data_IF_711966019366
#
_entry.id   IF_711966019366
#
_cell.length_a   1.000
_cell.length_b   1.000
_cell.length_c   1.000
_cell.angle_alpha   90.00
_cell.angle_beta   90.00
_cell.angle_gamma   90.00
#
_symmetry.space_group_name_H-M   'P 1'
#
loop_
_entity.id
_entity.type
_entity.pdbx_description
1 polymer ?
#
# COMPACT_ATOMS: atom_id res chain seq x y z
N UNK A 1 0.54 27.96 20.11
CA UNK A 1 0.71 26.27 20.33
C UNK A 1 0.26 25.64 18.72
N UNK A 2 1.08 25.55 18.40
CA UNK A 2 1.15 24.69 16.75
C UNK A 2 1.56 23.44 16.91
N UNK A 3 0.32 23.02 15.86
CA UNK A 3 -0.32 21.63 15.63
C UNK A 3 0.68 20.46 15.68
N UNK A 4 0.67 19.12 16.00
CA UNK A 4 1.17 17.96 15.96
C UNK A 4 0.60 16.91 15.09
N UNK A 5 -0.11 17.76 13.95
CA UNK A 5 -0.95 16.83 13.12
C UNK A 5 -0.49 16.36 11.84
N UNK A 6 0.93 16.61 12.07
CA UNK A 6 1.74 15.99 10.95
C UNK A 6 1.89 14.17 11.03
N UNK A 7 2.41 13.39 11.54
CA UNK A 7 2.87 12.76 12.08
C UNK A 7 1.68 11.22 11.87
N UNK A 8 1.03 11.26 11.58
CA UNK A 8 -0.10 10.05 11.68
C UNK A 8 -0.38 9.91 9.92
N UNK A 9 -0.23 11.01 9.17
CA UNK A 9 -0.89 10.47 7.74
C UNK A 9 0.36 10.14 7.21
N UNK A 10 1.67 10.52 7.42
CA UNK A 10 2.67 9.22 6.73
C UNK A 10 2.75 7.92 7.00
N UNK A 11 2.12 7.58 8.11
CA UNK A 11 2.04 5.71 8.32
C UNK A 11 1.10 5.26 7.31
N UNK A 12 0.12 5.97 7.00
CA UNK A 12 -1.22 5.29 5.37
C UNK A 12 -0.94 5.50 4.23
N UNK A 13 0.16 6.50 3.84
CA UNK A 13 1.09 6.94 2.50
C UNK A 13 1.84 6.03 2.11
N UNK A 14 2.41 5.34 3.23
CA UNK A 14 3.40 4.42 2.96
C UNK A 14 3.08 2.41 2.49
N UNK A 15 1.85 2.40 3.04
CA UNK A 15 1.23 1.04 2.53
C UNK A 15 1.15 1.01 0.90
N UNK A 16 1.37 1.77 0.00
CA UNK A 16 0.63 1.77 -1.49
C UNK A 16 2.41 2.69 -2.12
N UNK A 17 2.81 2.42 -1.55
CA UNK A 17 4.96 2.93 -2.26
C UNK A 17 5.43 1.49 -2.07
N UNK A 18 5.39 0.65 -1.36
CA UNK A 18 6.63 -0.34 -1.33
C UNK A 18 5.93 -1.42 -2.30
N UNK A 19 5.95 -1.15 -3.52
CA UNK A 19 6.16 -2.42 -4.97
C UNK A 19 7.03 -3.15 -4.18
N UNK A 20 7.49 -4.60 -3.74
CA UNK A 20 8.42 -5.27 -3.59
C UNK A 20 9.22 -4.72 -5.09
N UNK A 21 10.35 -4.52 -4.68
CA UNK A 21 11.60 -4.69 -6.25
C UNK A 21 11.55 -5.95 -6.43
N UNK A 22 10.45 -6.49 -7.03
CA UNK A 22 11.04 -7.83 -7.42
C UNK A 22 10.50 -7.79 -8.59
N UNK A 23 10.62 -7.26 -9.34
CA UNK A 23 10.63 -8.05 -11.33
C UNK A 23 11.96 -7.58 -11.94
N UNK A 24 13.49 -7.73 -11.33
CA UNK A 24 14.40 -7.57 -11.54
C UNK A 24 15.44 -8.81 -11.31
N UNK A 25 14.46 -10.25 -11.55
CA UNK A 25 15.26 -11.40 -11.65
C UNK A 25 13.80 -11.74 -13.20
N UNK A 26 14.29 -11.22 -14.32
CA UNK A 26 13.72 -11.95 -15.41
C UNK A 26 15.05 -12.34 -16.59
N UNK A 27 14.93 -13.94 -16.66
CA UNK A 27 15.80 -14.23 -17.89
C UNK A 27 17.37 -14.41 -17.81
N UNK A 28 17.69 -15.50 -16.93
CA UNK A 28 18.86 -16.06 -17.57
C UNK A 28 18.51 -16.94 -18.89
N UNK A 29 17.97 -16.49 -19.73
CA UNK A 29 17.49 -16.76 -21.08
C UNK A 29 17.33 -16.02 -22.50
N UNK A 30 18.85 -15.67 -22.63
CA UNK A 30 18.76 -15.50 -24.23
C UNK A 30 20.15 -15.04 -24.67
N UNK A 31 21.41 -15.83 -24.56
CA UNK A 31 22.15 -15.40 -25.95
C UNK A 31 21.40 -16.57 -26.66
N UNK A 32 21.11 -16.61 -27.43
CA UNK A 32 20.75 -17.18 -29.09
C UNK A 32 22.07 -16.57 -30.04
N UNK A 33 23.14 -16.81 -30.09
CA UNK A 33 23.94 -17.44 -31.43
C UNK A 33 23.83 -18.40 -32.11
N UNK A 34 23.04 -17.65 -33.32
CA UNK A 34 23.13 -18.61 -34.92
C UNK A 34 24.79 -19.45 -35.02
N UNK A 35 24.19 -20.56 -35.07
CA UNK A 35 25.60 -21.44 -36.11
C UNK A 35 25.06 -22.39 -36.95
N UNK A 36 23.61 -21.88 -37.66
CA UNK A 36 24.06 -22.86 -39.00
C UNK A 36 25.08 -22.10 -40.08
N UNK A 37 26.18 -22.48 -40.20
CA UNK A 37 27.21 -22.86 -41.59
C UNK A 37 28.01 -23.82 -41.38
N UNK A 38 27.90 -25.25 -40.63
CA UNK A 38 28.79 -26.38 -40.77
C UNK A 38 28.88 -25.67 -42.29
N UNK A 39 30.04 -25.11 -43.29
CA UNK A 39 30.38 -25.74 -44.27
C UNK A 39 31.13 -26.96 -44.09
N UNK A 40 31.03 -27.42 -44.83
CA UNK A 40 31.77 -28.88 -44.60
C UNK A 40 32.63 -28.92 -45.80
N UNK A 41 34.24 -28.76 -45.94
CA UNK A 41 35.13 -29.06 -46.27
C UNK A 41 34.52 -29.72 -48.02
N UNK A 42 33.94 -28.95 -48.27
CA UNK A 42 33.70 -29.27 -50.03
C UNK A 42 35.55 -29.22 -50.37
N UNK A 43 35.85 -29.97 -51.60
CA UNK A 43 36.64 -29.66 -52.63
C UNK A 43 36.69 -29.14 -53.16
N UNK A 44 36.84 -27.70 -53.01
CA UNK A 44 36.63 -26.60 -53.95
C UNK A 44 37.14 -26.92 -55.59
N UNK A 45 36.08 -26.98 -56.52
CA UNK A 45 36.30 -27.27 -57.71
C UNK A 45 37.34 -26.63 -58.52
N UNK A 46 38.34 -26.60 -59.67
CA UNK A 46 39.29 -25.62 -59.73
C UNK A 46 38.83 -24.68 -60.42
N UNK A 47 37.53 -24.63 -60.68
CA UNK A 47 36.97 -23.29 -61.44
C UNK A 47 36.81 -22.43 -60.10
N UNK A 48 35.85 -23.26 -58.88
CA UNK A 48 35.92 -22.25 -57.65
C UNK A 48 37.28 -21.78 -57.52
N UNK A 49 38.23 -22.56 -57.57
CA UNK A 49 39.03 -21.91 -56.89
C UNK A 49 39.92 -20.72 -57.64
N UNK A 50 40.31 -21.19 -58.93
CA UNK A 50 40.18 -19.90 -59.41
C UNK A 50 39.51 -18.35 -59.57
N UNK A 51 37.83 -18.72 -59.31
CA UNK A 51 37.03 -17.63 -58.63
C UNK A 51 37.67 -16.79 -57.44
N UNK A 52 37.89 -18.02 -56.69
CA UNK A 52 38.01 -17.32 -55.33
C UNK A 52 39.28 -16.34 -55.28
N UNK A 53 40.60 -16.59 -55.93
CA UNK A 53 42.00 -16.04 -56.03
C UNK A 53 41.13 -14.45 -56.87
N UNK A 54 40.45 -14.58 -58.02
CA UNK A 54 40.33 -13.52 -58.43
C UNK A 54 39.26 -12.92 -57.93
N UNK A 55 38.53 -13.22 -57.57
CA UNK A 55 37.77 -12.66 -55.93
C UNK A 55 38.60 -11.92 -54.24
N UNK A 56 39.69 -12.10 -54.35
CA UNK A 56 40.53 -11.88 -53.07
C UNK A 56 40.88 -10.66 -53.45
N UNK A 57 41.18 -10.36 -54.89
CA UNK A 57 41.40 -8.87 -55.29
C UNK A 57 41.10 -7.94 -54.96
N UNK A 58 39.64 -8.07 -54.86
CA UNK A 58 38.25 -7.05 -54.30
C UNK A 58 38.26 -6.97 -53.18
N UNK A 59 38.76 -8.05 -52.11
CA UNK A 59 38.57 -8.12 -50.45
C UNK A 59 39.34 -6.48 -50.29
N UNK A 60 38.89 -6.67 -48.91
CA UNK A 60 39.53 -5.24 -47.78
C UNK A 60 40.66 -5.62 -47.88
N UNK A 61 41.08 -6.43 -47.18
CA UNK A 61 42.55 -7.24 -46.58
C UNK A 61 43.68 -7.08 -47.91
N UNK A 62 43.29 -6.93 -49.35
CA UNK A 62 43.88 -7.27 -50.16
C UNK A 62 44.36 -5.65 -50.66
N UNK A 63 43.32 -5.03 -50.39
CA UNK A 63 43.40 -3.25 -50.58
C UNK A 63 44.33 -2.69 -49.84
N UNK A 64 44.30 -2.94 -48.60
CA UNK A 64 44.91 -2.81 -47.32
C UNK A 64 46.40 -3.15 -47.77
N UNK A 65 46.90 -4.08 -48.26
CA UNK A 65 48.02 -4.43 -48.37
C UNK A 65 49.36 -3.91 -49.19
N UNK A 66 50.65 -3.68 -49.23
CA UNK A 66 51.45 -3.14 -49.75
C UNK A 66 51.30 -3.26 -51.32
N UNK A 67 51.52 -2.55 -51.59
CA UNK A 67 51.25 -2.43 -53.88
C UNK A 67 52.38 -3.15 -54.17
N UNK A 68 53.34 -3.55 -53.86
CA UNK A 68 54.60 -4.50 -53.93
C UNK A 68 53.92 -5.71 -54.19
N UNK A 69 53.61 -6.03 -53.14
CA UNK A 69 52.57 -7.89 -52.41
C UNK A 69 51.45 -7.93 -53.48
N UNK A 70 50.90 -6.81 -53.90
CA UNK A 70 49.47 -6.50 -54.57
C UNK A 70 49.89 -6.98 -55.45
N UNK A 71 50.90 -6.68 -56.66
CA UNK A 71 51.86 -6.47 -57.70
C UNK A 71 51.67 -8.03 -57.90
N UNK A 72 52.70 -8.35 -56.29
CA UNK A 72 53.11 -10.09 -56.87
C UNK A 72 52.26 -10.93 -57.14
N UNK A 73 51.26 -11.11 -55.98
CA UNK A 73 49.89 -11.54 -56.15
C UNK A 73 48.83 -11.62 -57.49
N UNK A 74 49.09 -10.14 -57.69
CA UNK A 74 48.11 -10.21 -59.29
C UNK A 74 48.79 -10.56 -60.31
N UNK A 75 50.26 -10.90 -60.74
CA UNK A 75 50.66 -11.43 -61.49
C UNK A 75 50.48 -12.78 -61.22
N UNK A 76 50.82 -13.44 -60.08
CA UNK A 76 50.35 -14.86 -59.71
C UNK A 76 49.21 -15.73 -60.29
N UNK A 77 47.95 -14.75 -60.39
CA UNK A 77 46.87 -15.39 -60.94
C UNK A 77 46.51 -14.61 -62.25
N UNK A 78 47.72 -14.05 -62.98
CA UNK A 78 46.93 -13.28 -64.24
C UNK A 78 47.08 -14.31 -65.40
N UNK A 79 47.74 -15.26 -65.17
CA UNK A 79 47.15 -16.90 -66.15
C UNK A 79 47.02 -17.70 -65.54
N UNK A 80 46.04 -17.69 -64.63
CA UNK A 80 45.10 -18.56 -64.03
C UNK A 80 44.04 -19.24 -65.01
N UNK A 81 44.67 -20.88 -65.36
CA UNK A 81 43.42 -21.54 -66.14
C UNK A 81 42.86 -23.26 -65.30
N UNK A 82 42.43 -24.10 -65.58
CA UNK A 82 41.88 -25.34 -65.12
C UNK A 82 43.02 -26.02 -65.45
N UNK A 83 43.59 -26.14 -66.31
CA UNK A 83 44.88 -26.54 -66.73
C UNK A 83 46.21 -26.55 -65.57
N UNK A 84 46.28 -25.23 -64.92
CA UNK A 84 47.33 -24.52 -64.18
C UNK A 84 47.34 -24.71 -62.80
N UNK A 85 45.81 -24.30 -62.58
CA UNK A 85 45.08 -23.97 -60.81
C UNK A 85 45.72 -25.45 -59.90
N UNK A 86 45.67 -26.49 -60.09
CA UNK A 86 46.31 -27.77 -59.42
C UNK A 86 48.15 -27.18 -59.10
N UNK A 87 48.60 -26.67 -60.07
CA UNK A 87 50.24 -26.74 -59.91
C UNK A 87 50.24 -25.37 -58.69
N UNK A 88 49.22 -24.18 -58.87
CA UNK A 88 49.93 -23.39 -57.95
C UNK A 88 48.82 -22.71 -57.29
N UNK A 89 48.11 -23.85 -56.91
CA UNK A 89 46.95 -23.58 -56.08
C UNK A 89 47.68 -23.61 -54.32
N UNK A 90 48.47 -24.04 -53.84
CA UNK A 90 49.36 -24.10 -52.67
C UNK A 90 50.21 -22.89 -52.80
N UNK A 91 50.66 -22.39 -53.71
CA UNK A 91 51.67 -20.82 -54.19
C UNK A 91 50.00 -19.83 -53.59
N UNK A 92 49.16 -19.97 -54.38
CA UNK A 92 48.10 -18.59 -54.11
C UNK A 92 47.44 -18.91 -53.09
N UNK A 93 46.97 -19.94 -52.54
CA UNK A 93 46.84 -19.85 -50.92
C UNK A 93 47.61 -19.33 -49.86
N UNK A 94 48.43 -19.63 -50.05
CA UNK A 94 50.35 -19.15 -48.82
C UNK A 94 49.95 -18.17 -49.15
N UNK A 95 49.92 -17.44 -50.34
CA UNK A 95 49.96 -15.23 -50.58
C UNK A 95 48.73 -15.35 -50.27
N UNK A 96 47.73 -15.74 -50.23
CA UNK A 96 46.25 -14.94 -49.29
C UNK A 96 46.54 -14.99 -48.15
N UNK A 97 47.08 -16.24 -47.74
CA UNK A 97 47.23 -16.22 -46.41
C UNK A 97 48.26 -15.43 -45.42
N UNK A 98 49.65 -14.77 -46.32
CA UNK A 98 50.57 -14.02 -46.21
C UNK A 98 49.77 -12.56 -45.93
N UNK A 99 48.80 -12.52 -46.85
CA UNK A 99 48.26 -10.95 -46.66
C UNK A 99 47.00 -10.88 -45.77
N UNK A 100 46.26 -11.99 -45.53
CA UNK A 100 45.10 -11.93 -44.67
C UNK A 100 45.71 -11.72 -43.31
N UNK A 101 47.00 -12.50 -42.97
CA UNK A 101 47.10 -12.60 -41.63
C UNK A 101 47.86 -11.42 -41.06
N UNK A 102 48.53 -10.38 -41.47
CA UNK A 102 48.78 -8.76 -40.91
C UNK A 102 47.76 -8.52 -40.80
N UNK A 103 46.72 -8.14 -41.82
CA UNK A 103 45.22 -7.41 -41.76
C UNK A 103 44.96 -7.40 -40.62
N UNK A 104 44.22 -8.86 -40.31
CA UNK A 104 43.39 -9.70 -38.75
C UNK A 104 44.50 -9.28 -37.57
N UNK A 105 45.33 -9.54 -37.72
CA UNK A 105 46.30 -8.99 -36.54
C UNK A 105 46.28 -7.58 -36.50
N UNK A 106 46.07 -6.73 -37.17
CA UNK A 106 45.97 -5.12 -36.85
C UNK A 106 44.94 -4.90 -35.86
N UNK A 107 43.70 -5.41 -36.66
CA UNK A 107 42.24 -5.38 -36.24
C UNK A 107 42.43 -6.01 -35.07
N UNK A 108 42.93 -7.18 -34.43
CA UNK A 108 42.90 -7.72 -33.31
C UNK A 108 43.27 -6.64 -32.22
N UNK A 109 45.03 -6.19 -32.87
CA UNK A 109 45.48 -5.09 -31.71
C UNK A 109 44.86 -3.81 -31.71
N UNK A 110 44.29 -3.02 -32.88
CA UNK A 110 43.38 -2.25 -32.15
C UNK A 110 41.91 -2.45 -31.66
N UNK A 111 41.26 -3.51 -31.40
CA UNK A 111 40.44 -4.06 -30.93
C UNK A 111 40.96 -3.90 -29.41
N UNK A 112 42.27 -4.31 -29.48
CA UNK A 112 42.33 -5.03 -27.95
C UNK A 112 42.62 -3.86 -27.36
N UNK A 113 43.52 -3.11 -27.53
CA UNK A 113 43.54 -1.37 -26.96
C UNK A 113 42.40 -0.67 -26.92
N UNK A 114 41.01 -1.17 -27.54
CA UNK A 114 40.24 -0.28 -27.29
C UNK A 114 39.64 -1.09 -25.86
N UNK A 115 39.02 -2.36 -25.74
CA UNK A 115 38.75 -3.43 -24.91
C UNK A 115 39.61 -2.64 -23.85
N UNK A 116 41.16 -2.93 -23.67
CA UNK A 116 41.79 -2.63 -22.58
C UNK A 116 41.70 -1.27 -21.82
N UNK A 117 41.05 -0.09 -22.90
CA UNK A 117 40.64 0.87 -22.18
C UNK A 117 39.34 0.99 -21.24
N UNK A 118 38.72 0.18 -21.56
CA UNK A 118 37.27 0.05 -20.14
C UNK A 118 38.02 -0.52 -19.15
N UNK A 119 39.12 -1.09 -18.86
CA UNK A 119 39.36 -1.63 -18.01
C UNK A 119 39.42 -0.56 -16.52
N UNK A 120 38.63 -0.84 -15.10
CA UNK A 120 39.12 -0.27 -13.87
C UNK A 120 38.80 -1.47 -12.79
N UNK A 121 39.04 -0.73 -11.63
CA UNK A 121 39.65 -1.13 -10.86
C UNK A 121 37.49 -2.09 -10.18
N UNK A 122 36.90 -0.83 -10.41
CA UNK A 122 35.32 -1.83 -10.19
C UNK A 122 34.78 -2.53 -10.98
N UNK A 123 35.69 -3.46 -12.34
CA UNK A 123 35.11 -4.06 -12.76
C UNK A 123 34.93 -5.63 -11.10
N UNK A 124 34.30 -6.58 -11.93
CA UNK A 124 34.05 -7.86 -11.73
C UNK A 124 35.58 -8.54 -11.77
N UNK A 125 35.87 -9.75 -10.68
CA UNK A 125 37.34 -10.14 -10.80
C UNK A 125 37.34 -10.84 -11.94
N UNK A 126 36.25 -11.68 -12.03
CA UNK A 126 36.15 -12.55 -13.71
C UNK A 126 36.15 -11.71 -14.58
N UNK A 127 35.84 -10.50 -15.26
CA UNK A 127 36.21 -9.80 -15.87
C UNK A 127 37.49 -8.74 -16.07
N UNK A 128 38.09 -9.07 -14.80
CA UNK A 128 39.44 -8.56 -15.08
C UNK A 128 39.60 -9.63 -15.56
N UNK A 129 39.97 -10.80 -14.98
CA UNK A 129 40.91 -12.02 -15.35
C UNK A 129 40.59 -12.33 -16.88
N UNK A 130 39.53 -12.73 -17.28
CA UNK A 130 39.67 -12.01 -18.86
C UNK A 130 40.11 -11.57 -19.38
N UNK A 131 40.40 -10.35 -19.03
CA UNK A 131 40.89 -9.05 -20.28
C UNK A 131 42.85 -9.27 -20.44
N UNK A 132 43.26 -9.73 -18.91
CA UNK A 132 44.17 -9.81 -18.89
C UNK A 132 44.29 -11.74 -19.91
N UNK A 133 43.68 -12.23 -19.94
CA UNK A 133 43.79 -13.46 -20.42
C UNK A 133 44.59 -13.92 -22.00
N UNK A 134 43.78 -13.14 -22.87
CA UNK A 134 44.04 -12.26 -23.90
C UNK A 134 45.89 -12.37 -24.68
N UNK A 135 46.37 -13.06 -25.23
CA UNK A 135 47.66 -13.18 -26.13
C UNK A 135 47.97 -11.47 -27.09
N UNK A 136 49.39 -11.67 -26.93
CA UNK A 136 49.87 -10.87 -27.48
C UNK A 136 49.46 -11.75 -29.05
N UNK A 137 49.85 -12.87 -29.25
CA UNK A 137 49.76 -13.31 -30.71
C UNK A 137 49.50 -14.40 -30.92
N UNK A 138 48.60 -15.22 -32.27
CA UNK A 138 48.17 -16.19 -32.52
C UNK A 138 48.85 -16.77 -33.70
N UNK A 139 48.87 -17.67 -33.75
CA UNK A 139 49.57 -18.54 -35.07
C UNK A 139 48.81 -18.87 -36.51
N UNK A 140 47.26 -18.42 -36.34
CA UNK A 140 47.04 -18.51 -37.47
C UNK A 140 45.39 -17.50 -37.69
N UNK A 141 45.28 -17.11 -39.08
CA UNK A 141 44.23 -16.56 -39.39
C UNK A 141 42.77 -16.49 -38.85
N UNK A 142 42.74 -18.04 -38.44
CA UNK A 142 41.24 -18.50 -37.68
C UNK A 142 41.34 -18.49 -35.80
N UNK A 143 42.86 -18.59 -35.44
CA UNK A 143 42.65 -18.02 -34.34
C UNK A 143 42.66 -16.83 -33.87
N UNK A 144 43.49 -15.71 -35.34
CA UNK A 144 42.45 -14.09 -34.53
C UNK A 144 41.20 -14.20 -34.78
N UNK A 145 40.65 -14.45 -36.15
CA UNK A 145 39.12 -13.89 -35.99
C UNK A 145 38.07 -14.79 -34.81
N UNK A 146 38.42 -15.94 -34.27
CA UNK A 146 38.15 -16.28 -32.85
C UNK A 146 38.14 -15.40 -31.69
N UNK A 147 39.39 -15.06 -31.65
CA UNK A 147 39.71 -14.17 -30.29
C UNK A 147 39.20 -12.54 -30.59
N UNK A 148 39.29 -12.45 -31.87
CA UNK A 148 37.95 -10.78 -32.13
C UNK A 148 36.57 -10.89 -31.95
N UNK A 149 36.15 -11.99 -32.12
CA UNK A 149 34.78 -12.62 -31.74
C UNK A 149 34.49 -12.52 -30.11
N UNK A 150 35.79 -13.04 -29.82
CA UNK A 150 35.74 -12.97 -28.05
C UNK A 150 35.96 -11.60 -27.09
N UNK A 151 37.00 -10.85 -28.17
CA UNK A 151 37.02 -9.52 -27.39
C UNK A 151 35.88 -8.43 -27.84
N UNK A 152 34.99 -8.77 -28.85
CA UNK A 152 33.79 -8.01 -28.80
C UNK A 152 32.77 -8.47 -27.99
N UNK A 153 32.77 -9.69 -27.52
CA UNK A 153 31.80 -10.58 -26.38
C UNK A 153 32.05 -9.60 -25.06
N UNK A 154 33.60 -9.75 -25.00
CA UNK A 154 34.15 -9.19 -23.46
C UNK A 154 34.15 -7.35 -23.27
N UNK A 155 34.10 -6.75 -24.42
CA UNK A 155 33.46 -5.31 -24.31
C UNK A 155 32.24 -5.20 -24.27
N UNK A 156 31.34 -5.76 -25.07
CA UNK A 156 30.00 -5.28 -24.92
C UNK A 156 29.84 -6.13 -23.30
N UNK A 157 30.34 -7.14 -22.60
CA UNK A 157 30.25 -7.58 -21.50
C UNK A 157 30.42 -6.23 -20.48
N UNK A 158 31.68 -6.04 -20.63
CA UNK A 158 31.88 -4.79 -19.42
C UNK A 158 31.17 -3.46 -20.04
N UNK A 159 30.78 -3.51 -21.04
CA UNK A 159 29.86 -2.20 -21.23
C UNK A 159 28.37 -2.06 -20.47
N UNK A 160 27.74 -3.37 -20.54
CA UNK A 160 26.83 -3.70 -20.11
C UNK A 160 26.82 -3.87 -18.40
N UNK A 161 28.12 -4.33 -17.85
CA UNK A 161 28.10 -4.11 -16.25
C UNK A 161 28.32 -3.13 -16.05
N UNK A 162 28.72 -1.90 -16.71
CA UNK A 162 29.27 -0.56 -16.09
C UNK A 162 27.84 0.03 -16.16
N UNK A 163 27.30 -0.09 -16.96
CA UNK A 163 25.50 0.51 -17.04
C UNK A 163 24.66 -0.20 -15.85
N UNK A 164 24.48 -1.45 -15.75
CA UNK A 164 24.69 -2.20 -14.25
C UNK A 164 24.76 -1.67 -13.08
N UNK A 165 26.35 -1.62 -13.13
CA UNK A 165 26.43 -0.69 -11.57
C UNK A 165 26.51 1.00 -11.67
N UNK A 166 26.27 1.57 -12.33
CA UNK A 166 25.78 2.92 -12.28
C UNK A 166 24.29 2.65 -11.91
N UNK A 167 23.60 2.18 -12.72
CA UNK A 167 22.04 2.33 -11.86
C UNK A 167 22.04 1.33 -10.32
N UNK A 168 22.53 0.43 -10.06
CA UNK A 168 22.70 0.06 -8.78
C UNK A 168 23.28 0.97 -7.38
N UNK A 169 24.24 1.82 -8.31
CA UNK A 169 24.93 3.16 -7.50
C UNK A 169 23.82 4.16 -7.17
N UNK A 170 22.88 4.45 -8.13
CA UNK A 170 21.37 5.04 -7.87
C UNK A 170 20.98 5.10 -7.02
N UNK A 171 20.55 3.93 -6.90
CA UNK A 171 19.32 3.26 -6.25
C UNK A 171 20.19 3.03 -4.84
N UNK A 172 21.25 3.03 -4.84
CA UNK A 172 21.83 2.98 -3.14
C UNK A 172 21.80 4.50 -2.90
N UNK A 173 22.07 5.54 -4.16
CA UNK A 173 22.13 6.68 -3.30
C UNK A 173 20.77 6.95 -3.00
N UNK A 174 19.66 7.08 -3.53
CA UNK A 174 18.45 7.30 -3.87
C UNK A 174 17.95 6.26 -2.27
N UNK A 175 18.26 5.26 -2.15
CA UNK A 175 17.66 4.54 -0.75
C UNK A 175 18.70 5.36 0.82
N UNK A 176 20.16 5.88 0.35
CA UNK A 176 20.63 6.84 1.33
C UNK A 176 19.57 7.76 1.66
N UNK A 177 19.24 8.81 0.76
CA UNK A 177 18.78 10.39 0.85
C UNK A 177 17.81 9.71 1.50
N UNK A 178 16.40 9.00 0.96
CA UNK A 178 15.33 8.57 1.46
C UNK A 178 15.66 8.43 3.41
N UNK A 179 16.51 8.21 3.83
CA UNK A 179 15.98 7.53 4.95
C UNK A 179 17.21 8.80 5.96
N UNK A 180 18.05 9.49 5.05
CA UNK A 180 19.45 9.90 5.99
C UNK A 180 18.25 11.08 7.47
N UNK A 181 17.28 11.37 7.10
CA UNK A 181 16.86 11.80 8.49
C UNK A 181 16.01 11.06 9.77
N UNK A 182 15.95 9.56 9.01
CA UNK A 182 15.74 8.70 10.45
C UNK A 182 16.44 8.47 11.35
N UNK A 183 17.97 8.76 11.61
CA UNK A 183 18.64 8.22 12.61
C UNK A 183 19.38 7.22 12.36
N UNK A 184 19.35 6.23 11.41
CA UNK A 184 20.01 5.16 10.90
C UNK A 184 21.65 5.01 10.87
N UNK A 185 22.21 4.81 11.33
CA UNK A 185 24.04 4.62 11.02
C UNK A 185 23.91 4.09 9.51
N UNK A 186 24.36 4.57 8.38
CA UNK A 186 24.24 4.05 6.92
C UNK A 186 25.64 4.61 6.28
N UNK A 187 26.87 4.52 7.40
CA UNK A 187 27.74 5.15 7.08
C UNK A 187 28.87 4.30 6.01
N UNK A 188 28.21 2.50 6.42
CA UNK A 188 29.01 1.39 5.26
C UNK A 188 28.95 1.54 4.27
N UNK A 189 27.66 1.79 4.20
CA UNK A 189 27.16 2.21 2.71
C UNK A 189 27.05 3.34 1.80
N UNK A 190 27.12 4.08 2.24
CA UNK A 190 27.91 5.85 1.90
C UNK A 190 29.17 5.44 1.37
N UNK A 191 30.22 4.89 2.83
CA UNK A 191 31.48 4.88 1.85
C UNK A 191 31.84 3.72 0.60
N UNK A 192 30.60 2.66 0.42
CA UNK A 192 30.64 2.29 -0.68
C UNK A 192 30.19 2.61 -1.90
N UNK A 193 29.38 3.77 -1.44
CA UNK A 193 28.65 4.27 -2.97
C UNK A 193 29.89 5.65 -3.25
N UNK A 194 31.06 5.96 -2.39
CA UNK A 194 31.73 7.14 -2.00
C UNK A 194 32.99 6.40 -3.04
N UNK A 195 33.23 5.66 -2.96
CA UNK A 195 34.07 4.80 -3.53
C UNK A 195 34.32 4.03 -5.00
N UNK A 196 34.74 5.39 -5.86
CA UNK A 196 34.88 4.79 -7.21
C UNK A 196 35.25 3.20 -7.78
N UNK A 197 36.15 2.21 -7.34
CA UNK A 197 35.94 1.37 -6.78
C UNK A 197 35.62 0.15 -6.94
N UNK A 198 34.63 0.73 -5.95
CA UNK A 198 33.48 -0.10 -5.41
C UNK A 198 32.39 -0.81 -6.73
N UNK A 199 32.75 -2.22 -6.72
CA UNK A 199 32.25 -3.03 -7.73
C UNK A 199 30.83 -3.36 -7.82
N UNK A 200 29.99 -4.24 -8.78
CA UNK A 200 28.54 -4.73 -8.68
C UNK A 200 28.53 -5.08 -7.20
N UNK A 201 28.81 -6.00 -6.79
CA UNK A 201 29.00 -7.16 -5.95
C UNK A 201 28.94 -6.36 -4.48
N UNK A 202 29.64 -5.14 -4.30
CA UNK A 202 29.98 -4.40 -2.94
C UNK A 202 28.86 -3.66 -3.12
N UNK A 203 28.59 -2.66 -4.08
CA UNK A 203 26.87 -2.55 -4.36
C UNK A 203 25.64 -2.91 -3.94
N UNK A 204 25.54 -4.37 -4.18
CA UNK A 204 24.71 -4.95 -4.02
C UNK A 204 24.76 -5.54 -2.46
N UNK A 205 26.05 -5.81 -2.14
CA UNK A 205 25.66 -5.82 -0.71
C UNK A 205 25.08 -4.61 0.24
N UNK A 206 25.68 -3.43 -0.55
CA UNK A 206 25.46 -1.82 0.39
C UNK A 206 24.12 -1.82 0.40
N UNK A 207 22.98 -2.49 -0.26
CA UNK A 207 21.84 -2.34 -0.74
C UNK A 207 21.22 -2.89 -0.27
N UNK A 208 21.45 -4.24 0.01
CA UNK A 208 21.28 -5.36 1.21
C UNK A 208 21.27 -4.78 2.63
N UNK A 209 21.78 -4.61 2.84
CA UNK A 209 22.49 -3.72 4.26
C UNK A 209 21.42 -2.81 4.56
N UNK A 210 21.66 -1.79 4.01
CA UNK A 210 20.68 -0.15 3.53
C UNK A 210 19.11 -1.12 4.28
N UNK A 211 18.85 -2.38 3.49
CA UNK A 211 17.12 -2.63 3.38
C UNK A 211 17.10 -3.22 5.15
N UNK A 212 18.06 -4.27 5.20
CA UNK A 212 18.21 -4.93 6.70
C UNK A 212 17.90 -3.40 7.98
N UNK A 213 18.60 -2.69 7.85
CA UNK A 213 18.84 -1.52 8.88
C UNK A 213 17.27 -0.63 8.85
N UNK A 214 17.11 -0.20 7.55
CA UNK A 214 15.25 0.11 7.48
C UNK A 214 14.52 -1.02 7.99
N UNK A 215 14.29 -1.82 7.69
CA UNK A 215 13.56 -2.61 8.15
C UNK A 215 13.70 -3.26 9.92
N UNK A 216 14.77 -3.04 10.25
CA UNK A 216 14.70 -3.04 11.85
C UNK A 216 14.49 -1.86 12.40
N UNK A 217 14.54 -0.59 11.60
CA UNK A 217 14.36 0.43 12.53
C UNK A 217 12.72 0.69 12.07
N UNK A 218 12.11 0.32 11.08
CA UNK A 218 10.63 0.40 10.73
C UNK A 218 9.91 -0.82 11.94
N UNK A 219 10.59 -1.72 11.96
CA UNK A 219 10.01 -2.73 13.38
C UNK A 219 10.17 -1.95 15.26
N UNK A 220 11.12 -1.52 15.12
CA UNK A 220 11.42 -0.50 16.03
C UNK A 220 10.49 0.84 16.72
N UNK A 221 10.12 1.38 15.40
CA UNK A 221 9.39 2.46 15.79
C UNK A 221 7.79 1.61 16.02
N UNK A 222 7.32 0.39 15.11
CA UNK A 222 6.31 -0.23 15.00
C UNK A 222 6.29 -0.70 16.52
N UNK A 223 6.90 -1.11 17.14
CA UNK A 223 6.75 -1.45 18.55
C UNK A 223 6.79 -0.57 19.11
N UNK A 224 7.73 0.73 19.38
CA UNK A 224 7.10 1.75 20.40
C UNK A 224 6.45 2.16 19.80
N UNK A 225 5.57 2.57 19.17
CA UNK A 225 3.70 2.83 19.13
C UNK A 225 2.60 1.54 19.89
N UNK A 226 3.04 0.84 19.37
CA UNK A 226 2.65 -0.24 20.30
C UNK A 226 2.04 -0.37 21.44
N UNK A 227 3.94 0.12 22.39
CA UNK A 227 3.53 0.02 23.78
C UNK A 227 2.89 1.57 24.05
N UNK A 228 3.27 2.37 23.41
CA UNK A 228 2.38 3.96 23.55
C UNK A 228 1.13 3.76 23.51
N UNK A 229 0.42 3.20 22.53
CA UNK A 229 -0.76 2.67 22.33
C UNK A 229 -1.26 2.29 23.55
N UNK A 230 -0.69 0.66 24.06
CA UNK A 230 -1.01 0.22 25.09
C UNK A 230 -1.13 0.64 26.64
N UNK A 231 -0.10 1.80 26.23
CA UNK A 231 0.17 2.72 27.71
C UNK A 231 -1.40 3.87 27.57
N UNK A 232 -1.58 4.06 26.84
CA UNK A 232 -2.74 5.26 26.59
C UNK A 232 -4.01 4.33 26.95
N UNK A 233 -4.16 3.22 26.55
CA UNK A 233 -5.49 2.61 26.38
C UNK A 233 -5.78 1.73 28.11
N UNK A 234 -4.61 1.19 28.85
CA UNK A 234 -4.25 1.09 30.09
C UNK A 234 -4.75 2.43 31.11
N UNK A 235 -4.15 3.45 30.35
CA UNK A 235 -4.80 4.40 31.37
C UNK A 235 -6.26 4.64 31.36
N UNK A 236 -6.79 4.72 29.90
CA UNK A 236 -7.84 4.14 30.47
C UNK A 236 -8.40 3.61 30.91
N UNK A 237 -8.49 2.34 30.67
CA UNK A 237 -9.17 1.14 31.31
C UNK A 237 -9.04 0.92 32.85
N UNK A 238 -7.49 1.50 33.47
CA UNK A 238 -7.39 1.78 34.77
C UNK A 238 -8.21 2.34 35.59
N UNK A 239 -8.75 3.60 34.62
CA UNK A 239 -9.54 4.80 34.92
C UNK A 239 -11.43 4.22 35.12
N UNK A 240 -11.77 3.02 34.80
CA UNK A 240 -12.81 2.77 35.33
C UNK A 240 -13.31 2.95 36.52
N UNK A 241 -12.81 2.07 37.29
CA UNK A 241 -13.65 2.21 38.42
C UNK A 241 -13.70 3.34 39.02
N UNK A 242 -12.28 4.30 38.99
CA UNK A 242 -12.84 5.62 39.65
C UNK A 242 -13.93 6.53 38.87
N UNK A 243 -13.96 6.16 37.47
CA UNK A 243 -14.97 7.17 36.78
C UNK A 243 -16.22 6.39 37.29
N UNK A 244 -16.64 5.02 36.96
CA UNK A 244 -17.95 4.47 37.74
C UNK A 244 -18.27 4.57 38.88
N UNK A 245 -17.18 4.91 39.95
CA UNK A 245 -17.63 5.65 41.09
C UNK A 245 -18.06 6.82 41.38
N UNK A 246 -18.06 7.45 40.67
CA UNK A 246 -18.39 8.91 40.59
C UNK A 246 -19.69 10.05 40.18
N UNK A 247 -20.30 10.69 41.23
CA UNK A 247 -21.29 10.99 41.33
C UNK A 247 -22.02 11.44 39.77
N UNK A 248 -21.41 11.93 39.18
CA UNK A 248 -21.66 12.39 37.63
C UNK A 248 -21.86 11.06 36.85
N UNK A 249 -21.36 10.33 37.08
CA UNK A 249 -21.16 8.91 36.22
C UNK A 249 -22.62 8.17 36.49
N UNK A 250 -22.85 7.80 37.95
CA UNK A 250 -24.10 7.36 39.07
C UNK A 250 -25.44 7.96 38.44
N UNK A 251 -25.20 9.59 38.25
CA UNK A 251 -26.70 9.68 38.19
C UNK A 251 -27.18 10.63 36.35
N UNK A 252 -26.44 10.04 35.91
CA UNK A 252 -26.29 10.10 34.29
C UNK A 252 -27.55 9.27 33.63
N UNK A 253 -27.93 9.96 32.59
CA UNK A 253 -28.78 9.23 31.94
C UNK A 253 -28.42 7.59 31.29
N UNK A 254 -29.05 6.86 31.39
CA UNK A 254 -28.99 5.58 30.99
C UNK A 254 -28.39 5.25 29.64
N UNK A 255 -28.71 6.08 28.52
CA UNK A 255 -28.05 5.58 27.35
C UNK A 255 -26.93 6.24 27.07
N UNK A 256 -26.43 7.50 27.92
CA UNK A 256 -25.10 8.00 27.88
C UNK A 256 -23.83 6.79 29.13
N UNK A 257 -24.68 6.13 30.41
CA UNK A 257 -23.85 5.40 30.97
C UNK A 257 -23.56 4.27 29.73
N UNK A 258 -24.30 3.66 28.88
CA UNK A 258 -24.68 2.94 27.97
C UNK A 258 -23.36 2.42 26.85
N UNK A 259 -23.69 4.22 26.08
CA UNK A 259 -22.53 4.71 25.19
C UNK A 259 -20.52 4.79 25.50
N UNK A 260 -20.86 5.17 26.97
CA UNK A 260 -19.98 5.47 27.71
C UNK A 260 -18.78 3.60 27.79
N UNK A 261 -19.97 2.70 28.31
CA UNK A 261 -19.43 1.42 28.37
C UNK A 261 -19.27 1.05 26.99
N UNK A 262 -19.84 1.21 26.41
CA UNK A 262 -19.56 0.24 24.85
C UNK A 262 -18.38 0.97 24.26
N UNK A 263 -18.18 1.96 24.26
CA UNK A 263 -16.86 2.69 24.08
C UNK A 263 -15.55 2.24 24.61
N UNK A 264 -16.01 2.30 26.59
CA UNK A 264 -14.74 1.34 27.02
C UNK A 264 -14.22 0.14 26.95
N UNK A 265 -15.65 -0.60 26.30
CA UNK A 265 -15.45 -2.36 25.94
C UNK A 265 -14.58 -2.15 24.98
N UNK A 266 -15.09 -1.50 23.79
CA UNK A 266 -13.81 -1.21 22.64
C UNK A 266 -12.45 -1.23 22.96
N UNK A 267 -12.18 -0.19 23.63
CA UNK A 267 -10.80 -0.14 23.99
C UNK A 267 -10.53 -1.09 24.59
N UNK A 268 -11.05 -1.91 25.80
CA UNK A 268 -10.60 -3.24 26.33
C UNK A 268 -10.33 -4.51 25.01
N UNK A 269 -11.18 -4.23 24.40
CA UNK A 269 -10.88 -5.39 23.06
C UNK A 269 -9.85 -5.19 22.33
N UNK A 270 -9.21 -3.53 21.99
CA UNK A 270 -8.43 -3.08 21.01
C UNK A 270 -6.98 -3.45 22.22
N UNK A 271 -7.05 -3.03 23.23
CA UNK A 271 -5.78 -3.19 24.27
C UNK A 271 -5.56 -4.60 24.17
N UNK A 272 -6.51 -5.87 24.51
CA UNK A 272 -6.46 -7.23 23.99
C UNK A 272 -5.66 -7.77 23.01
N UNK A 273 -5.80 -7.11 21.98
CA UNK A 273 -5.79 -6.93 20.40
C UNK A 273 -3.93 -6.81 20.63
N UNK A 274 -3.95 -5.43 20.94
CA UNK A 274 -2.50 -4.88 20.75
C UNK A 274 -1.55 -5.73 21.73
N UNK A 275 -2.05 -6.40 22.89
CA UNK A 275 -0.69 -7.07 23.90
C UNK A 275 -0.29 -8.68 23.25
N UNK A 276 -1.89 -9.07 22.26
CA UNK A 276 -1.22 -10.36 21.28
C UNK A 276 -0.50 -9.76 19.61
N UNK A 277 -0.35 -8.41 19.94
CA UNK A 277 0.37 -7.95 18.94
C UNK A 277 -0.57 -8.13 17.53
N UNK A 278 -1.86 -8.27 17.61
CA UNK A 278 -2.65 -7.96 16.48
C UNK A 278 -2.78 -6.72 16.43
N UNK A 279 -3.03 -6.56 14.85
CA UNK A 279 -3.09 -5.09 14.43
C UNK A 279 -4.74 -4.33 14.73
N UNK A 280 -4.27 -3.45 15.04
CA UNK A 280 -5.34 -2.28 15.24
C UNK A 280 -5.51 -1.30 14.99
N UNK A 281 -6.11 -1.11 13.86
CA UNK A 281 -6.77 0.33 12.84
C UNK A 281 -7.38 1.16 14.06
N UNK A 282 -7.49 2.30 13.51
CA UNK A 282 -8.40 3.58 14.10
C UNK A 282 -7.64 3.38 15.84
N UNK A 283 -6.52 3.82 16.38
CA UNK A 283 -6.77 3.97 18.07
C UNK A 283 -6.56 4.96 18.50
N UNK A 284 -6.90 6.09 17.54
CA UNK A 284 -6.92 7.78 17.80
C UNK A 284 -8.23 7.92 17.51
N UNK A 285 -9.69 7.37 16.91
CA UNK A 285 -10.56 6.96 16.76
C UNK A 285 -11.40 6.41 18.24
N UNK A 286 -10.71 5.48 18.30
CA UNK A 286 -11.38 4.83 19.61
C UNK A 286 -11.62 5.90 20.79
N UNK A 287 -9.92 6.21 21.03
CA UNK A 287 -9.87 7.07 22.40
C UNK A 287 -10.39 8.52 22.41
N UNK A 288 -11.01 8.89 20.96
CA UNK A 288 -11.70 10.25 20.51
C UNK A 288 -13.28 9.82 21.07
N UNK A 289 -13.66 8.70 20.49
CA UNK A 289 -15.00 7.75 20.99
C UNK A 289 -15.24 8.08 22.69
N UNK A 290 -14.05 7.10 23.16
CA UNK A 290 -14.07 7.14 24.58
C UNK A 290 -14.16 8.71 25.22
N UNK A 291 -13.43 9.43 25.11
CA UNK A 291 -13.21 10.47 25.16
C UNK A 291 -14.65 11.62 25.48
N UNK A 292 -15.36 11.50 23.52
CA UNK A 292 -16.69 11.77 23.52
C UNK A 292 -17.47 11.59 24.63
N UNK A 293 -17.81 9.94 24.88
CA UNK A 293 -18.94 9.25 25.69
C UNK A 293 -18.66 9.95 27.06
N UNK A 294 -17.41 10.34 27.43
CA UNK A 294 -16.97 10.22 28.99
C UNK A 294 -18.00 12.11 29.06
N UNK A 295 -17.51 13.08 28.11
CA UNK A 295 -16.97 14.34 28.23
C UNK A 295 -19.23 14.34 28.52
N UNK A 296 -19.80 13.41 27.60
CA UNK A 296 -21.60 13.34 27.77
C UNK A 296 -22.06 13.25 28.66
N UNK A 297 -21.67 12.46 30.28
CA UNK A 297 -21.84 12.18 30.91
C UNK A 297 -22.52 13.50 31.37
N UNK A 298 -23.92 13.38 31.73
CA UNK A 298 -24.24 14.40 31.95
C UNK A 298 -24.94 14.12 33.90
N UNK A 299 -25.05 13.59 34.64
CA UNK A 299 -25.20 13.02 35.79
C UNK A 299 -25.23 14.76 36.84
N UNK A 300 -24.01 15.21 36.48
CA UNK A 300 -23.91 16.52 37.46
C UNK A 300 -25.08 17.59 37.21
N UNK A 301 -25.93 17.74 36.35
CA UNK A 301 -27.03 18.12 36.10
C UNK A 301 -28.32 16.93 36.49
N UNK A 302 -28.15 16.37 37.61
CA UNK A 302 -28.86 15.69 38.05
C UNK A 302 -29.92 16.41 39.29
N UNK A 303 -29.10 17.57 40.07
CA UNK A 303 -30.14 17.97 40.86
C UNK A 303 -30.31 19.54 40.58
N UNK A 304 -29.91 19.58 39.27
CA UNK A 304 -30.70 21.09 39.23
C UNK A 304 -32.07 20.59 39.03
N UNK A 305 -31.83 19.23 38.09
CA UNK A 305 -33.31 18.76 37.10
C UNK A 305 -34.41 18.00 38.41
N UNK A 306 -33.75 17.75 39.23
CA UNK A 306 -34.38 17.56 40.63
C UNK A 306 -35.34 18.79 41.18
N UNK A 307 -34.37 19.55 41.44
CA UNK A 307 -34.98 20.91 41.95
C UNK A 307 -36.16 21.89 40.96
N UNK A 308 -36.55 21.14 39.45
CA UNK A 308 -36.86 21.81 38.94
C UNK A 308 -38.72 20.56 38.96
N UNK A 309 -38.52 19.38 39.09
CA UNK A 309 -39.28 18.41 39.29
C UNK A 309 -39.69 18.75 40.78
N UNK A 310 -39.22 19.09 41.77
CA UNK A 310 -40.01 19.74 43.34
C UNK A 310 -40.65 20.72 42.52
N UNK A 311 -39.97 22.12 42.51
CA UNK A 311 -40.64 23.15 41.74
C UNK A 311 -42.24 22.95 40.74
N UNK A 312 -41.95 22.05 40.11
CA UNK A 312 -43.16 21.87 39.03
C UNK A 312 -44.07 20.68 39.86
N UNK A 313 -43.87 19.99 41.17
CA UNK A 313 -45.01 19.37 41.88
C UNK A 313 -45.56 20.14 42.82
N UNK A 314 -44.82 20.82 43.41
CA UNK A 314 -44.73 22.09 44.38
C UNK A 314 -46.26 22.93 43.51
N UNK A 315 -46.02 23.77 42.28
CA UNK A 315 -46.84 24.13 41.48
C UNK A 315 -48.23 23.62 41.18
N UNK A 316 -48.35 22.39 41.02
CA UNK A 316 -49.25 21.59 40.50
C UNK A 316 -49.81 20.02 41.66
N UNK A 317 -49.21 20.08 42.93
CA UNK A 317 -50.21 19.72 43.99
C UNK A 317 -51.46 19.60 43.86
N UNK A 318 -52.22 20.40 44.09
CA UNK A 318 -53.52 20.82 44.24
C UNK A 318 -54.29 19.88 43.34
N UNK A 319 -53.89 19.80 42.26
CA UNK A 319 -54.67 19.17 40.99
C UNK A 319 -54.70 17.57 41.13
N UNK A 320 -53.88 17.40 42.15
CA UNK A 320 -53.58 15.77 42.36
C UNK A 320 -54.19 15.03 43.41
N UNK A 321 -55.17 13.82 43.61
CA UNK A 321 -56.09 13.40 44.80
C UNK A 321 -54.87 13.37 46.02
N UNK A 322 -55.58 13.72 47.70
CA UNK A 322 -54.48 13.63 48.50
C UNK A 322 -53.53 12.69 48.77
N UNK A 323 -53.97 10.98 48.23
CA UNK A 323 -53.50 10.03 48.30
C UNK A 323 -52.21 10.24 47.20
N UNK A 324 -52.54 10.49 45.99
CA UNK A 324 -51.34 11.00 45.50
C UNK A 324 -49.98 11.99 45.55
N UNK A 325 -50.73 12.91 46.31
CA UNK A 325 -50.03 14.44 46.98
C UNK A 325 -48.60 13.43 47.62
N UNK A 326 -49.07 12.44 48.70
CA UNK A 326 -48.19 12.05 50.01
C UNK A 326 -47.56 10.70 48.92
N UNK A 327 -47.52 10.31 48.03
CA UNK A 327 -46.85 9.00 47.42
C UNK A 327 -45.94 9.66 46.67
N UNK A 328 -45.94 10.90 45.79
CA UNK A 328 -45.19 11.62 44.88
C UNK A 328 -44.12 12.92 45.82
N UNK A 329 -44.74 13.25 46.87
CA UNK A 329 -43.63 13.72 47.67
C UNK A 329 -42.45 12.76 48.29
N UNK A 330 -42.95 11.92 48.93
CA UNK A 330 -42.22 10.75 49.48
C UNK A 330 -41.12 10.15 48.57
N UNK A 331 -41.89 10.04 46.71
CA UNK A 331 -40.58 9.73 46.01
C UNK A 331 -39.67 10.48 45.65
N UNK A 332 -40.43 11.58 45.44
CA UNK A 332 -39.20 12.90 44.94
C UNK A 332 -38.17 13.18 46.27
N UNK A 333 -38.87 12.99 47.13
CA UNK A 333 -37.76 13.28 48.13
C UNK A 333 -36.81 12.42 48.31
N UNK A 334 -37.04 11.07 47.87
CA UNK A 334 -36.11 10.17 48.29
C UNK A 334 -35.35 9.57 47.02
N UNK A 335 -35.65 10.46 45.89
CA UNK A 335 -34.43 10.44 44.86
C UNK A 335 -33.10 10.66 44.64
N UNK A 336 -32.34 11.50 45.25
CA UNK A 336 -31.10 11.44 45.55
C UNK A 336 -30.58 10.41 46.25
N UNK A 337 -31.00 10.07 47.35
CA UNK A 337 -30.57 9.21 48.24
C UNK A 337 -30.46 7.70 47.62
N UNK A 338 -31.73 7.55 46.94
CA UNK A 338 -31.81 6.45 45.67
C UNK A 338 -30.19 6.06 45.02
N UNK A 339 -29.69 4.92 45.30
CA UNK A 339 -28.25 4.41 44.64
C UNK A 339 -28.52 3.90 42.71
N UNK A 340 -29.95 3.66 42.57
CA UNK A 340 -30.58 3.46 41.31
C UNK A 340 -30.65 4.53 40.55
N UNK A 341 -31.16 5.57 41.58
CA UNK A 341 -31.78 6.87 41.06
C UNK A 341 -30.98 7.88 39.73
N UNK A 342 -31.45 8.31 38.86
CA UNK A 342 -30.81 8.81 37.80
C UNK A 342 -31.71 9.82 37.17
N UNK A 343 -31.04 10.61 36.31
CA UNK A 343 -32.04 11.73 35.10
C UNK A 343 -33.27 10.83 34.50
N UNK A 344 -33.27 9.87 34.51
CA UNK A 344 -34.26 8.78 33.65
C UNK A 344 -34.85 8.30 34.54
N UNK A 345 -34.78 8.75 35.69
CA UNK A 345 -36.00 8.54 37.22
C UNK A 345 -36.62 9.18 37.48
N UNK A 346 -35.88 10.90 37.07
CA UNK A 346 -36.72 12.21 37.31
C UNK A 346 -37.47 12.23 35.78
N UNK A 347 -37.18 12.60 34.84
CA UNK A 347 -37.76 12.18 33.77
C UNK A 347 -39.63 11.58 33.69
N UNK A 348 -39.49 9.96 34.21
CA UNK A 348 -40.58 9.17 34.50
C UNK A 348 -41.20 9.84 35.77
N UNK A 349 -40.75 9.55 36.39
CA UNK A 349 -41.39 10.64 37.95
C UNK A 349 -42.32 11.85 37.70
N UNK A 350 -41.60 12.51 36.72
CA UNK A 350 -42.33 13.57 36.10
C UNK A 350 -43.58 13.35 35.23
N UNK A 351 -43.43 12.40 34.16
CA UNK A 351 -44.38 12.24 33.22
C UNK A 351 -45.65 11.33 33.94
N UNK A 352 -44.74 10.36 35.21
CA UNK A 352 -46.37 10.07 36.13
C UNK A 352 -46.42 10.69 36.51
N UNK A 353 -46.52 12.11 37.35
CA UNK A 353 -46.88 12.87 38.13
C UNK A 353 -48.19 13.85 36.97
N UNK A 354 -47.66 13.79 35.48
CA UNK A 354 -48.37 14.78 34.44
C UNK A 354 -49.67 13.57 34.12
N UNK A 355 -49.27 12.39 34.02
CA UNK A 355 -50.38 11.84 33.89
C UNK A 355 -51.62 11.43 34.87
N UNK A 356 -50.98 11.31 35.76
CA UNK A 356 -51.98 11.68 37.14
C UNK A 356 -52.85 12.77 37.75
N UNK A 357 -52.00 13.91 37.71
CA UNK A 357 -53.05 15.04 36.97
C UNK A 357 -54.02 14.81 36.22
N UNK A 358 -53.53 14.70 34.45
CA UNK A 358 -54.41 14.59 33.85
C UNK A 358 -55.83 13.73 33.65
N UNK A 359 -55.42 12.64 34.68
CA UNK A 359 -56.22 11.18 34.85
C UNK A 359 -57.67 11.71 36.11
N UNK A 360 -56.95 12.99 36.88
CA UNK A 360 -57.91 13.23 37.86
C UNK A 360 -58.71 14.43 37.10
N UNK A 361 -57.91 15.23 36.52
CA UNK A 361 -58.92 15.99 35.79
C UNK A 361 -60.10 15.57 34.81
N UNK A 362 -60.05 14.38 34.57
CA UNK A 362 -60.79 13.69 33.65
C UNK A 362 -61.77 13.06 34.57
N UNK A 363 -61.58 12.45 35.82
CA UNK A 363 -62.22 11.93 37.00
C UNK A 363 -63.80 12.97 37.27
N UNK A 364 -62.79 14.58 36.91
CA UNK A 364 -63.85 15.64 37.69
C UNK A 364 -64.56 15.91 36.68
N UNK A 365 -64.85 15.37 35.45
CA UNK A 365 -65.61 16.10 34.11
C UNK A 365 -66.85 14.92 33.64
N UNK A 366 -67.78 15.04 34.73
CA UNK A 366 -69.09 14.30 34.42
C UNK A 366 -69.12 14.25 32.76
N UNK A 367 -69.40 12.87 32.38
CA UNK A 367 -69.83 12.64 30.66
C UNK A 367 -71.66 13.23 31.09
N UNK A 368 -71.81 13.92 30.44
CA UNK A 368 -72.81 14.35 30.38
C UNK A 368 -74.09 13.20 29.72
N UNK A 369 -74.37 12.75 30.78
CA UNK A 369 -75.59 11.16 30.85
C UNK A 369 -76.61 11.86 29.82
N UNK A 370 -76.61 12.09 28.57
CA UNK A 370 -77.97 12.32 27.82
C UNK A 370 -78.76 11.22 27.60
N UNK A 371 -79.81 11.68 29.04
CA UNK A 371 -80.75 10.50 29.19
C UNK A 371 -81.68 10.82 27.91
N UNK A 372 -81.74 9.78 27.20
CA UNK A 372 -82.72 9.98 26.01
C UNK A 372 -83.83 9.64 26.46
N UNK A 373 -85.14 10.40 26.77
CA UNK A 373 -86.74 10.47 26.83
C UNK A 373 -86.95 10.23 25.80
N UNK A 374 -87.49 8.88 26.05
CA UNK A 374 -88.06 8.59 24.57
C UNK A 374 -89.51 9.20 24.77
N UNK A 375 -89.73 10.41 23.31
CA UNK A 375 -91.13 10.74 22.84
C UNK A 375 -91.52 9.80 21.47
N UNK A 376 -92.48 9.58 21.26
CA UNK A 376 -93.41 9.00 20.49
C UNK A 376 -92.97 9.66 19.25
N UNK A 377 -92.41 9.25 18.07
CA UNK A 377 -92.60 9.79 16.63
C UNK A 377 -93.92 10.23 16.43
N UNK A 378 -93.76 11.16 15.69
CA UNK A 378 -94.85 11.40 14.56
C UNK A 378 -94.03 12.28 13.03
N UNK A 379 -94.27 12.50 12.44
CA UNK A 379 -93.89 12.30 10.96
C UNK A 379 -92.85 13.01 9.94
N UNK A 380 -92.07 12.45 9.12
CA UNK A 380 -90.66 12.96 8.78
C UNK A 380 -91.45 14.53 7.73
N UNK A 381 -90.30 14.99 7.39
CA UNK A 381 -90.22 15.96 6.18
C UNK A 381 -88.65 15.67 5.37
N UNK A 382 -88.81 15.25 4.55
CA UNK A 382 -88.07 14.57 3.82
C UNK A 382 -87.13 16.08 3.22
N UNK A 383 -86.17 16.55 3.46
CA UNK A 383 -84.93 16.98 2.13
C UNK A 383 -83.83 16.79 2.17
N UNK A 384 -83.43 17.13 1.10
CA UNK A 384 -82.52 15.90 0.06
C UNK A 384 -80.90 15.78 0.33
N UNK A 385 -80.06 15.16 -0.08
CA UNK A 385 -78.62 15.11 -0.50
C UNK A 385 -77.82 16.25 -0.18
N UNK A 386 -76.74 16.13 0.36
CA UNK A 386 -75.24 16.14 -0.62
C UNK A 386 -74.31 14.57 -0.20
N UNK A 387 -73.82 13.87 -0.76
CA UNK A 387 -72.85 13.16 -0.56
C UNK A 387 -71.59 14.34 -0.31
N UNK A 388 -70.75 13.98 0.75
CA UNK A 388 -69.23 13.58 0.71
C UNK A 388 -68.74 12.66 1.60
N UNK A 389 -68.94 11.41 1.10
CA UNK A 389 -68.51 10.16 1.70
C UNK A 389 -66.61 10.35 1.33
N UNK A 390 -65.85 11.17 2.26
CA UNK A 390 -64.27 11.11 2.14
C UNK A 390 -63.84 10.41 3.09
N UNK A 391 -63.59 9.00 3.39
CA UNK A 391 -63.01 8.50 4.67
C UNK A 391 -61.10 9.03 3.91
N UNK A 392 -60.67 9.12 5.23
CA UNK A 392 -59.00 9.14 5.54
C UNK A 392 -58.91 8.35 7.36
N UNK A 393 -59.34 7.24 7.22
CA UNK A 393 -58.54 6.69 8.16
C UNK A 393 -57.38 5.89 8.04
N UNK A 394 -56.59 6.38 7.07
CA UNK A 394 -55.26 6.16 6.92
C UNK A 394 -54.25 6.73 6.03
N UNK A 395 -53.72 7.56 6.91
CA UNK A 395 -52.66 9.04 6.72
C UNK A 395 -51.42 8.19 7.88
N UNK A 396 -51.79 7.76 8.85
CA UNK A 396 -51.41 6.98 9.65
C UNK A 396 -50.24 5.80 9.33
N UNK A 397 -51.25 4.80 8.82
CA UNK A 397 -50.43 3.66 8.61
C UNK A 397 -49.64 3.43 7.01
N UNK A 398 -49.47 4.24 6.80
CA UNK A 398 -48.94 4.48 4.93
C UNK A 398 -47.42 4.97 5.74
N UNK A 399 -47.48 5.76 6.49
CA UNK A 399 -46.35 6.62 6.87
C UNK A 399 -45.50 5.72 7.94
N UNK A 400 -45.90 4.60 8.39
CA UNK A 400 -45.62 3.33 9.34
C UNK A 400 -44.95 2.24 8.20
N UNK A 401 -45.71 2.12 7.41
CA UNK A 401 -44.97 1.28 6.50
C UNK A 401 -44.24 1.57 5.46
N UNK A 402 -44.17 2.98 5.23
CA UNK A 402 -42.74 3.60 4.45
C UNK A 402 -41.35 3.74 4.95
N UNK A 403 -41.53 3.68 6.41
CA UNK A 403 -40.50 3.39 7.66
C UNK A 403 -39.85 2.54 7.75
N UNK A 404 -41.22 1.49 7.60
CA UNK A 404 -40.40 -0.04 8.19
C UNK A 404 -39.82 -0.79 6.55
N UNK A 405 -40.70 -0.23 5.41
CA UNK A 405 -39.95 -0.74 3.75
C UNK A 405 -38.26 0.43 3.60
N UNK A 406 -38.46 0.87 4.10
CA UNK A 406 -37.23 2.04 4.28
C UNK A 406 -35.98 1.29 5.07
N UNK A 407 -36.38 1.09 6.36
CA UNK A 407 -35.72 -0.02 6.72
C UNK A 407 -35.34 -1.30 6.38
N UNK A 408 -35.90 -1.94 5.87
CA UNK A 408 -35.53 -2.80 5.08
C UNK A 408 -34.54 -3.14 4.10
N UNK A 409 -34.80 -2.22 3.22
CA UNK A 409 -34.14 -1.78 1.78
C UNK A 409 -32.44 -1.27 2.19
N UNK A 410 -32.09 -1.07 3.57
CA UNK A 410 -30.43 -0.31 3.67
C UNK A 410 -30.72 -1.59 4.15
N UNK A 411 -30.91 -2.63 5.08
CA UNK A 411 -30.38 -3.95 5.96
C UNK A 411 -30.10 -4.92 4.36
N UNK A 412 -30.90 -5.10 3.73
CA UNK A 412 -30.97 -6.12 2.49
C UNK A 412 -30.07 -5.81 1.64
N UNK A 413 -30.05 -4.45 1.04
CA UNK A 413 -28.55 -4.54 -0.41
C UNK A 413 -27.30 -4.10 0.62
N UNK A 414 -26.79 -4.80 1.65
CA UNK A 414 -25.95 -4.54 2.29
C UNK A 414 -25.30 -6.02 2.34
N UNK A 415 -26.06 -7.18 1.86
CA UNK A 415 -26.36 -8.35 2.31
C UNK A 415 -25.25 -9.38 0.84
N UNK A 416 -25.67 -8.80 -0.05
CA UNK A 416 -24.65 -9.28 -1.70
C UNK A 416 -23.99 -8.31 -2.56
N UNK A 417 -22.52 -8.43 -1.65
CA UNK A 417 -21.65 -8.24 -2.34
C UNK A 417 -20.62 -9.53 -1.33
N UNK A 418 -20.30 -10.59 -1.18
CA UNK A 418 -19.64 -11.37 -1.50
C UNK A 418 -20.24 -12.84 -1.94
#
# INVERSE_FOLDING_TARGET
MKKSKKILFLALSMSLAFSPINSMISNKANVAYAEDMMSEDKDLTLEESIQKAKDFVNSEEFKQYTKEDQNAYKKLIEDLKVENVDEKKEEILKSIDSIKLPYIKKQYEDLKEEVFKLKAESLSDDLKDKLYSYKETYDSYEDYKKQIEDLKTTKLNIENYNKKLEEFKKILKDGLEKNRNFGIDLKAEKLVLDDANSNLEKVEKAIESLNKEVDAYNAKVKEENRQKNLKTLKEIIDGEGKTKSKYFYKKSDESLKNNFNQSLDSIKKAYSKLQNKEEVNNIDDLVKSYNTAYNNLNGDKFMAEHQKLVDYFEKNKGKLSSSNQKKYADLINGLPDKADSNLDSIKKLKAEIEKAIEENQQKGKLSKVSRKVAVKKQPATKKSRSFVRTGVQSAGIVLVVLILAGAGYFFISKKSKK
#
